data_IF_094348172562
#
_entry.id   IF_094348172562
#
_cell.length_a   1.000
_cell.length_b   1.000
_cell.length_c   1.000
_cell.angle_alpha   90.00
_cell.angle_beta   90.00
_cell.angle_gamma   90.00
#
_symmetry.space_group_name_H-M   'P 1'
#
loop_
_entity.id
_entity.type
_entity.pdbx_description
1 polymer ?
#
# COMPACT_ATOMS: atom_id res chain seq x y z
N UNK A 1 -12.75 -28.90 -8.52
CA UNK A 1 -12.62 -28.48 -7.31
C UNK A 1 -12.59 -27.09 -7.09
N UNK A 2 -13.13 -26.29 -5.65
CA UNK A 2 -13.85 -24.96 -5.62
C UNK A 2 -12.41 -24.41 -4.52
N UNK A 3 -12.12 -23.42 -5.06
CA UNK A 3 -10.87 -22.64 -4.20
C UNK A 3 -11.43 -21.73 -3.76
N UNK A 4 -11.78 -21.65 -2.06
CA UNK A 4 -11.81 -20.04 -1.98
C UNK A 4 -11.45 -19.43 -0.92
N UNK A 5 -9.93 -19.40 -0.93
CA UNK A 5 -9.07 -18.95 -0.19
C UNK A 5 -8.39 -18.20 -0.88
N UNK A 6 -9.13 -17.49 -2.06
CA UNK A 6 -8.62 -16.52 -3.06
C UNK A 6 -7.74 -15.14 -2.00
N UNK A 7 -8.36 -14.68 -0.63
CA UNK A 7 -7.56 -13.86 -0.08
C UNK A 7 -5.89 -14.28 0.51
N UNK A 8 -5.72 -15.16 1.09
CA UNK A 8 -4.70 -16.35 1.13
C UNK A 8 -3.82 -15.88 0.07
N UNK A 9 -4.06 -16.78 -0.69
CA UNK A 9 -3.22 -17.00 -2.43
C UNK A 9 -4.20 -16.84 -3.27
N UNK A 10 -3.40 -16.63 -4.62
CA UNK A 10 -4.50 -16.83 -6.07
C UNK A 10 -3.67 -17.87 -7.15
N UNK A 11 -4.18 -18.51 -8.00
CA UNK A 11 -3.44 -18.86 -8.71
C UNK A 11 -3.79 -18.20 -9.68
N UNK A 12 -1.89 -18.37 -10.12
CA UNK A 12 -1.69 -17.31 -11.39
C UNK A 12 -2.60 -17.72 -12.82
N UNK A 13 -3.16 -16.46 -13.64
CA UNK A 13 -3.54 -17.43 -14.86
C UNK A 13 -2.64 -17.33 -15.86
N UNK A 14 -2.64 -18.32 -16.92
CA UNK A 14 -1.38 -18.59 -17.67
C UNK A 14 -1.01 -17.70 -18.49
N UNK A 15 -1.22 -16.64 -18.72
CA UNK A 15 -0.64 -15.43 -19.89
C UNK A 15 0.71 -15.27 -18.50
N UNK A 16 0.30 -14.63 -17.14
CA UNK A 16 1.38 -14.63 -16.36
C UNK A 16 2.06 -15.13 -15.96
N UNK A 17 1.72 -16.62 -15.94
CA UNK A 17 2.70 -17.92 -16.02
C UNK A 17 3.88 -17.84 -17.16
N UNK A 18 2.88 -17.87 -18.54
CA UNK A 18 3.70 -17.76 -19.23
C UNK A 18 4.92 -16.68 -19.19
N UNK A 19 4.55 -15.21 -19.05
CA UNK A 19 5.13 -14.18 -18.94
C UNK A 19 6.34 -14.62 -18.27
N UNK A 20 6.46 -14.78 -16.92
CA UNK A 20 7.27 -15.76 -15.79
C UNK A 20 8.32 -16.07 -16.46
N UNK A 21 7.81 -17.34 -17.06
CA UNK A 21 8.86 -18.33 -17.35
C UNK A 21 9.41 -17.42 -18.95
N UNK A 22 9.28 -16.31 -19.80
CA UNK A 22 9.28 -16.05 -20.59
C UNK A 22 10.49 -14.78 -20.38
N UNK A 23 10.48 -14.49 -19.21
CA UNK A 23 11.37 -13.37 -18.29
C UNK A 23 12.51 -13.78 -18.11
N UNK A 24 12.25 -14.98 -17.45
CA UNK A 24 13.46 -16.20 -16.77
C UNK A 24 14.99 -16.24 -17.75
N UNK A 25 13.64 -16.86 -19.26
CA UNK A 25 14.38 -18.10 -20.04
C UNK A 25 15.11 -16.78 -21.10
N UNK A 26 14.25 -15.82 -21.49
CA UNK A 26 14.98 -14.92 -22.65
C UNK A 26 15.43 -13.65 -22.56
N UNK A 27 14.96 -13.27 -20.97
CA UNK A 27 15.41 -11.75 -20.48
C UNK A 27 15.78 -11.45 -19.10
N UNK A 28 16.72 -12.85 -18.62
CA UNK A 28 17.48 -12.88 -17.57
C UNK A 28 18.29 -11.49 -17.58
N UNK A 29 18.97 -10.71 -18.24
CA UNK A 29 19.52 -9.79 -18.26
C UNK A 29 19.28 -8.92 -16.88
N UNK A 30 20.98 -8.47 -16.16
CA UNK A 30 20.21 -7.22 -15.22
C UNK A 30 20.14 -6.10 -15.90
N UNK A 31 19.13 -5.50 -15.45
CA UNK A 31 18.32 -4.03 -16.06
C UNK A 31 18.97 -3.26 -15.90
N UNK A 32 20.25 -3.01 -15.01
CA UNK A 32 21.01 -1.46 -14.74
C UNK A 32 22.30 -1.71 -15.48
N UNK A 33 22.59 -2.69 -16.48
CA UNK A 33 23.58 -3.45 -16.97
C UNK A 33 23.21 -2.28 -18.75
N UNK A 34 24.18 -1.72 -19.41
CA UNK A 34 23.99 -0.57 -20.44
C UNK A 34 24.28 -1.88 -21.31
N UNK A 35 24.83 -3.12 -21.55
CA UNK A 35 24.74 -3.84 -22.68
C UNK A 35 23.18 -4.34 -23.51
N UNK A 36 22.78 -4.73 -24.63
CA UNK A 36 21.61 -5.21 -25.28
C UNK A 36 20.27 -5.92 -24.35
N UNK A 37 21.07 -7.15 -23.91
CA UNK A 37 20.29 -7.29 -22.70
C UNK A 37 19.73 -7.11 -21.28
N UNK A 38 20.47 -6.33 -20.52
CA UNK A 38 19.57 -5.70 -19.97
C UNK A 38 19.21 -4.10 -20.05
N UNK A 39 19.20 -3.63 -21.10
CA UNK A 39 18.15 -2.48 -21.61
C UNK A 39 17.03 -3.26 -22.16
N UNK A 40 17.44 -4.82 -22.82
CA UNK A 40 16.11 -5.37 -23.23
C UNK A 40 15.18 -5.41 -21.68
N UNK A 41 15.69 -5.85 -20.96
CA UNK A 41 15.17 -6.23 -19.05
C UNK A 41 14.68 -4.89 -18.40
N UNK A 42 15.53 -3.35 -19.03
CA UNK A 42 14.89 -2.47 -18.59
C UNK A 42 13.53 -2.08 -18.89
N UNK A 43 13.22 -2.56 -20.29
CA UNK A 43 12.14 -2.09 -21.29
C UNK A 43 11.31 -2.73 -20.29
N UNK A 44 11.32 -3.81 -19.97
CA UNK A 44 10.49 -4.32 -19.55
C UNK A 44 9.69 -4.41 -18.46
N UNK A 45 10.84 -3.84 -17.48
CA UNK A 45 10.37 -3.32 -15.76
C UNK A 45 9.63 -1.85 -16.42
N UNK A 46 9.82 -0.78 -17.59
CA UNK A 46 9.33 0.25 -17.80
C UNK A 46 7.89 0.15 -18.48
N UNK A 47 8.11 -0.92 -19.03
CA UNK A 47 6.40 -1.10 -19.53
C UNK A 47 5.80 -1.22 -18.56
N UNK A 48 5.99 -2.33 -17.66
CA UNK A 48 5.57 -2.99 -16.01
C UNK A 48 5.14 -1.59 -15.40
N UNK A 49 5.71 -0.70 -15.16
CA UNK A 49 5.62 0.61 -14.76
C UNK A 49 4.70 1.53 -15.02
N UNK A 50 4.48 1.43 -16.42
CA UNK A 50 3.47 2.53 -17.51
C UNK A 50 2.32 1.36 -17.57
N UNK A 51 2.03 0.15 -17.15
CA UNK A 51 0.57 -0.54 -17.47
C UNK A 51 0.04 -0.20 -15.94
N UNK A 52 1.28 -0.12 -14.59
CA UNK A 52 0.26 -0.21 -13.20
C UNK A 52 0.04 1.21 -13.23
N UNK A 53 0.93 2.29 -13.55
CA UNK A 53 0.61 3.58 -13.26
C UNK A 53 -0.99 4.14 -14.30
N UNK A 54 -0.79 3.48 -15.44
CA UNK A 54 -2.34 4.11 -15.86
C UNK A 54 -3.56 3.21 -15.26
N UNK A 55 -3.38 2.87 -14.27
CA UNK A 55 -4.62 2.41 -12.96
C UNK A 55 -4.04 2.96 -12.13
N UNK A 56 -3.31 3.48 -11.42
CA UNK A 56 -2.97 3.95 -10.51
C UNK A 56 -3.12 5.44 -10.59
N UNK A 57 -2.64 5.83 -11.47
CA UNK A 57 -3.01 7.28 -11.52
C UNK A 57 -1.42 8.06 -11.78
N UNK A 58 -1.00 8.89 -11.06
CA UNK A 58 0.11 10.10 -11.25
C UNK A 58 1.18 9.16 -10.17
N UNK A 59 2.52 9.19 -10.33
CA UNK A 59 3.36 8.84 -8.99
C UNK A 59 4.32 7.60 -9.68
N UNK A 60 5.42 6.97 -8.70
CA UNK A 60 6.17 5.84 -8.97
C UNK A 60 5.58 4.72 -8.72
N UNK A 61 6.38 3.68 -9.43
CA UNK A 61 6.46 2.41 -8.61
C UNK A 61 7.71 1.75 -8.66
N UNK A 62 7.93 1.18 -7.23
CA UNK A 62 8.89 0.42 -6.76
C UNK A 62 8.35 -1.30 -6.70
N UNK A 63 8.60 -2.02 -7.08
CA UNK A 63 8.61 -3.16 -6.90
C UNK A 63 9.70 -3.56 -5.68
N UNK A 64 8.98 -4.63 -4.68
CA UNK A 64 9.20 -5.28 -3.70
C UNK A 64 9.00 -6.80 -3.72
N UNK A 65 10.03 -7.43 -2.66
CA UNK A 65 9.60 -9.17 -2.55
C UNK A 65 8.24 -9.25 -2.52
N UNK A 66 7.31 -8.60 -2.15
CA UNK A 66 5.81 -8.45 -1.66
C UNK A 66 5.44 -7.29 -0.65
N UNK A 67 4.04 -7.46 -0.50
CA UNK A 67 3.25 -6.41 0.62
C UNK A 67 3.78 -6.16 1.52
N UNK A 68 4.71 -7.26 2.80
CA UNK A 68 4.79 -6.90 4.06
C UNK A 68 5.98 -6.32 3.75
N UNK A 69 7.29 -6.46 2.63
CA UNK A 69 8.27 -5.65 2.60
C UNK A 69 7.69 -3.86 2.15
N UNK A 70 6.67 -3.82 1.02
CA UNK A 70 5.98 -2.28 0.98
C UNK A 70 5.63 -1.67 1.46
N UNK A 71 4.88 -2.61 2.90
CA UNK A 71 4.32 -1.75 4.15
C UNK A 71 5.59 -1.26 5.10
N UNK A 72 6.50 -2.27 5.51
CA UNK A 72 7.79 -1.86 6.39
C UNK A 72 8.09 -0.74 5.60
N UNK A 73 8.62 -0.63 4.05
CA UNK A 73 9.26 0.76 3.33
C UNK A 73 8.51 1.82 3.99
N UNK A 74 7.06 1.67 3.35
CA UNK A 74 6.30 2.78 3.00
C UNK A 74 6.32 3.24 4.57
N UNK A 75 5.61 2.39 5.85
CA UNK A 75 5.52 2.92 6.67
C UNK A 75 6.29 3.39 7.78
N UNK A 76 7.46 2.73 7.71
CA UNK A 76 8.66 3.16 8.18
C UNK A 76 9.34 4.28 7.66
N UNK A 77 9.99 4.75 6.64
CA UNK A 77 10.65 5.32 5.76
C UNK A 77 9.46 6.72 6.13
N UNK A 78 8.64 6.73 5.62
CA UNK A 78 7.28 8.07 6.09
C UNK A 78 7.31 8.28 7.40
N UNK A 79 7.27 7.89 8.76
CA UNK A 79 7.29 8.00 10.09
C UNK A 79 8.73 9.21 10.03
N UNK A 80 9.86 7.60 10.05
CA UNK A 80 11.31 8.41 10.01
C UNK A 80 11.76 9.74 9.55
N UNK A 81 10.97 10.02 7.99
CA UNK A 81 11.29 11.20 7.52
C UNK A 81 10.25 12.48 7.85
N UNK A 82 9.14 12.29 7.89
CA UNK A 82 8.52 13.08 8.83
C UNK A 82 8.59 13.52 10.73
N UNK A 83 9.64 12.76 11.34
CA UNK A 83 9.90 12.74 12.47
C UNK A 83 9.63 14.55 13.07
N UNK A 84 10.36 14.96 12.50
CA UNK A 84 10.73 16.51 12.95
C UNK A 84 9.14 17.20 12.69
N UNK A 85 8.35 16.79 12.10
CA UNK A 85 7.20 17.64 11.79
C UNK A 85 5.99 17.29 12.57
N UNK A 86 6.35 15.72 13.21
CA UNK A 86 5.17 15.15 14.08
C UNK A 86 5.15 13.88 14.54
N UNK A 87 4.85 13.35 15.58
CA UNK A 87 5.12 12.04 16.34
C UNK A 87 3.51 11.48 16.31
N UNK A 88 2.25 11.63 15.68
CA UNK A 88 1.20 11.28 15.78
C UNK A 88 0.73 10.35 14.44
N UNK A 89 0.57 8.94 14.76
CA UNK A 89 0.14 8.04 13.59
C UNK A 89 -1.24 7.87 13.97
N UNK A 90 -2.11 7.54 13.03
CA UNK A 90 -3.35 6.97 13.12
C UNK A 90 -3.51 5.62 12.24
N UNK A 91 -3.81 4.50 12.58
CA UNK A 91 -4.46 3.37 11.93
C UNK A 91 -5.25 3.23 11.97
N UNK A 92 -5.68 1.84 11.62
CA UNK A 92 -7.22 0.81 11.96
C UNK A 92 -6.89 -0.26 13.12
N UNK A 93 -7.75 -0.81 13.91
CA UNK A 93 -7.22 -1.71 14.75
C UNK A 93 -7.35 -3.35 14.05
N UNK A 94 -7.80 -3.00 12.24
CA UNK A 94 -7.90 -4.00 11.98
C UNK A 94 -6.79 -4.98 10.81
N UNK A 95 -5.96 -3.69 10.96
CA UNK A 95 -4.75 -3.99 9.60
C UNK A 95 -3.98 -5.42 9.90
N UNK A 96 -3.64 -5.90 8.49
CA UNK A 96 -3.13 -7.16 8.67
C UNK A 96 -1.82 -6.85 9.46
N UNK A 97 -0.85 -8.23 9.96
CA UNK A 97 0.16 -7.89 11.04
C UNK A 97 1.65 -7.30 10.09
N UNK A 98 1.56 -7.26 9.03
CA UNK A 98 2.86 -6.71 7.96
C UNK A 98 2.47 -4.79 8.42
N UNK A 99 1.52 -4.69 8.58
CA UNK A 99 1.24 -2.92 8.85
C UNK A 99 1.09 -2.95 10.75
N UNK A 100 0.36 -3.95 11.42
CA UNK A 100 0.29 -3.57 12.50
C UNK A 100 1.26 -3.85 13.33
N UNK A 101 2.32 -4.78 13.18
CA UNK A 101 3.72 -5.24 14.00
C UNK A 101 4.56 -3.44 13.50
N UNK A 102 4.62 -3.30 12.70
CA UNK A 102 5.29 -1.39 12.02
C UNK A 102 4.46 -0.72 13.32
N UNK A 103 3.87 -0.87 12.99
CA UNK A 103 2.77 0.50 14.28
C UNK A 103 3.20 0.18 15.51
N UNK A 104 3.63 -1.30 16.28
CA UNK A 104 3.81 -1.67 17.53
C UNK A 104 5.67 -0.82 17.22
N UNK A 105 6.44 -1.24 16.28
CA UNK A 105 7.66 -0.82 15.92
C UNK A 105 7.80 0.58 16.24
N UNK A 106 6.24 1.10 15.92
CA UNK A 106 7.04 2.54 15.90
C UNK A 106 6.27 3.74 16.87
N UNK A 107 5.65 2.95 18.02
CA UNK A 107 5.63 3.03 19.22
C UNK A 107 6.76 2.94 20.21
N UNK A 108 7.53 2.15 20.20
CA UNK A 108 8.98 1.52 20.88
C UNK A 108 9.81 3.04 20.20
N UNK A 109 9.74 3.38 19.34
CA UNK A 109 10.10 4.43 18.98
C UNK A 109 10.17 5.61 19.20
N UNK A 110 8.68 5.83 19.71
CA UNK A 110 8.41 7.49 20.50
C UNK A 110 7.45 7.68 19.67
N UNK A 111 6.63 6.84 18.70
CA UNK A 111 5.46 7.76 18.29
C UNK A 111 4.32 7.64 19.12
N UNK A 112 3.42 8.13 18.61
CA UNK A 112 1.83 8.29 19.46
C UNK A 112 0.52 7.60 18.52
N UNK A 113 0.66 6.40 18.43
CA UNK A 113 -0.12 5.54 17.38
C UNK A 113 -1.67 5.07 18.12
N UNK A 114 -2.37 5.71 17.35
CA UNK A 114 -3.95 5.53 17.69
C UNK A 114 -4.54 4.35 16.22
N UNK A 115 -4.64 3.48 17.34
CA UNK A 115 -5.79 2.41 16.38
C UNK A 115 -6.89 2.66 16.70
N UNK A 116 -7.84 3.16 15.75
CA UNK A 116 -9.43 3.12 15.75
C UNK A 116 -10.43 1.46 14.97
N UNK A 117 -11.32 1.01 16.05
CA UNK A 117 -12.05 -0.21 15.85
C UNK A 117 -12.89 0.15 14.65
N UNK A 118 -13.51 -0.42 13.68
CA UNK A 118 -14.67 0.00 12.41
C UNK A 118 -16.03 -0.18 13.23
N UNK A 119 -16.26 -0.91 14.59
CA UNK A 119 -17.27 -1.67 15.36
C UNK A 119 -17.84 -0.57 16.25
N UNK A 120 -16.42 0.54 16.43
CA UNK A 120 -16.61 1.63 18.00
C UNK A 120 -17.12 2.40 16.59
N UNK A 121 -17.27 3.12 15.69
CA UNK A 121 -17.77 4.49 14.61
C UNK A 121 -18.62 3.82 13.91
N UNK A 122 -19.78 4.41 13.95
CA UNK A 122 -20.66 4.08 12.71
C UNK A 122 -20.49 4.85 11.34
N UNK A 123 -19.69 5.93 11.03
CA UNK A 123 -18.69 6.31 9.99
C UNK A 123 -17.41 6.42 10.84
N UNK A 124 -16.86 5.11 10.25
CA UNK A 124 -15.50 4.99 10.58
C UNK A 124 -14.17 5.68 10.14
N UNK A 125 -14.56 6.22 8.52
CA UNK A 125 -13.47 6.64 7.69
C UNK A 125 -13.71 8.35 8.18
N UNK A 126 -14.95 8.90 8.64
CA UNK A 126 -14.98 10.00 9.59
C UNK A 126 -14.21 10.17 10.37
N UNK A 127 -14.30 9.39 11.55
CA UNK A 127 -13.10 9.02 12.71
C UNK A 127 -11.92 8.75 12.84
N UNK A 128 -11.84 8.09 11.64
CA UNK A 128 -10.01 8.09 10.91
C UNK A 128 -9.64 9.84 10.94
N UNK A 129 -9.95 10.35 10.49
CA UNK A 129 -9.96 11.83 10.03
C UNK A 129 -10.16 12.59 10.64
N UNK A 130 -10.76 12.32 12.04
CA UNK A 130 -10.80 13.40 13.06
C UNK A 130 -10.22 13.19 13.92
N UNK A 131 -9.67 12.04 14.00
CA UNK A 131 -8.17 11.16 14.80
C UNK A 131 -7.30 12.59 14.55
N UNK A 132 -7.05 12.97 12.85
CA UNK A 132 -6.00 13.99 12.69
C UNK A 132 -5.92 15.24 13.27
N UNK A 133 -4.81 15.62 13.34
CA UNK A 133 -4.22 16.84 13.92
C UNK A 133 -2.74 17.31 13.52
N UNK A 134 -2.51 18.48 13.59
CA UNK A 134 -1.54 19.05 13.37
C UNK A 134 0.16 18.38 13.53
N UNK A 135 0.25 17.62 14.19
CA UNK A 135 1.30 16.89 14.94
C UNK A 135 1.06 15.16 14.29
N UNK A 136 0.05 15.19 13.32
CA UNK A 136 -0.05 13.23 12.68
C UNK A 136 0.53 13.87 11.27
N UNK A 137 1.38 12.69 11.34
CA UNK A 137 2.43 12.86 10.37
C UNK A 137 2.50 11.77 9.32
N UNK A 138 1.10 10.51 10.04
CA UNK A 138 0.92 9.52 8.58
C UNK A 138 -0.69 8.94 9.62
N UNK A 139 -1.34 8.50 8.57
CA UNK A 139 -2.66 8.00 8.36
C UNK A 139 -2.01 6.85 7.26
N UNK A 140 -2.94 5.71 8.46
CA UNK A 140 -2.74 4.24 7.25
C UNK A 140 -3.79 3.13 7.60
N UNK A 141 -4.66 3.07 6.88
CA UNK A 141 -5.83 2.51 6.46
C UNK A 141 -5.59 0.91 5.35
N UNK A 142 -6.21 0.06 5.54
CA UNK A 142 -6.56 -1.25 4.28
C UNK A 142 -7.42 -0.55 3.50
N UNK A 143 -7.55 -1.04 2.26
CA UNK A 143 -8.13 -0.57 1.11
C UNK A 143 -9.66 -1.25 1.34
N UNK A 144 -9.10 -3.08 1.41
CA UNK A 144 -10.33 -4.43 1.95
C UNK A 144 -9.53 -4.95 2.95
N UNK A 145 -10.17 -5.59 3.93
CA UNK A 145 -10.12 -6.51 4.91
C UNK A 145 -10.04 -8.09 4.26
N UNK A 146 -8.57 -8.44 4.75
CA UNK A 146 -8.37 -9.84 4.28
C UNK A 146 -9.20 -10.73 4.56
N UNK A 147 -9.76 -10.91 5.98
CA UNK A 147 -10.32 -11.58 6.78
C UNK A 147 -11.90 -11.44 6.83
N UNK A 148 -12.70 -10.64 6.53
CA UNK A 148 -14.18 -10.01 6.61
C UNK A 148 -14.25 -9.18 5.67
N UNK A 149 -13.78 -8.68 4.58
CA UNK A 149 -14.20 -8.37 3.15
C UNK A 149 -14.46 -7.08 3.92
N UNK A 150 -14.74 -6.74 4.28
CA UNK A 150 -15.09 -4.81 5.10
C UNK A 150 -14.28 -4.10 3.98
N UNK A 151 -14.60 -3.56 3.45
CA UNK A 151 -14.34 -2.26 2.64
C UNK A 151 -14.05 -1.00 2.72
N UNK A 152 -13.16 0.17 3.05
CA UNK A 152 -13.23 1.36 3.48
C UNK A 152 -13.31 2.04 2.21
N UNK A 153 -13.93 3.67 2.49
CA UNK A 153 -13.78 4.50 0.81
C UNK A 153 -12.51 4.74 1.57
N UNK A 154 -11.51 4.52 0.92
CA UNK A 154 -10.30 5.52 1.01
C UNK A 154 -10.07 6.65 0.32
N UNK A 155 -10.41 6.78 -0.79
CA UNK A 155 -10.73 7.70 -1.39
C UNK A 155 -11.28 8.95 -0.53
N UNK A 156 -12.27 9.01 0.19
CA UNK A 156 -13.11 9.68 1.02
C UNK A 156 -11.97 10.34 2.38
N UNK A 157 -11.65 8.95 2.90
CA UNK A 157 -10.28 9.16 3.91
C UNK A 157 -9.42 10.37 3.40
N UNK A 158 -8.56 9.68 2.16
CA UNK A 158 -7.75 10.87 1.46
C UNK A 158 -7.87 12.18 1.90
N UNK A 159 -9.18 12.39 1.26
CA UNK A 159 -10.19 13.89 1.25
C UNK A 159 -9.96 14.52 2.44
N UNK A 160 -10.70 14.39 3.24
CA UNK A 160 -10.74 14.47 4.34
C UNK A 160 -9.48 14.47 5.02
N UNK A 161 -8.34 13.49 5.45
CA UNK A 161 -7.17 14.08 6.16
C UNK A 161 -6.14 15.19 5.33
N UNK A 162 -6.25 14.86 3.81
CA UNK A 162 -5.54 16.42 3.57
C UNK A 162 -6.31 17.67 3.44
N UNK A 163 -7.78 17.61 3.70
CA UNK A 163 -8.53 19.11 4.22
C UNK A 163 -7.61 19.37 5.41
N UNK A 164 -7.42 18.54 6.39
CA UNK A 164 -7.53 19.02 8.22
C UNK A 164 -6.04 19.04 8.28
N UNK A 165 -4.71 18.11 7.47
CA UNK A 165 -3.83 18.25 7.64
C UNK A 165 -3.35 17.84 5.90
N UNK A 166 -2.56 18.88 5.08
CA UNK A 166 -2.55 18.36 3.77
C UNK A 166 -0.93 17.94 3.80
N UNK A 167 -0.02 18.10 4.98
CA UNK A 167 1.58 17.51 5.06
C UNK A 167 1.26 15.96 5.70
N UNK A 168 0.07 15.34 5.98
CA UNK A 168 -0.07 14.43 6.68
C UNK A 168 0.04 13.58 5.47
N UNK A 169 0.90 12.22 5.56
CA UNK A 169 0.82 11.17 4.52
C UNK A 169 0.21 10.00 4.73
N UNK A 170 -0.82 9.67 3.81
CA UNK A 170 -1.88 8.60 3.79
C UNK A 170 -1.06 7.38 3.08
N UNK A 171 -1.22 6.15 3.91
CA UNK A 171 -0.73 5.34 3.72
C UNK A 171 -1.94 4.18 3.00
N UNK A 172 -2.32 3.47 1.97
CA UNK A 172 -3.11 2.39 1.91
C UNK A 172 -2.97 1.01 1.78
N UNK A 173 -2.95 0.37 2.33
CA UNK A 173 -2.98 -1.23 2.36
C UNK A 173 -3.90 -1.97 1.03
N UNK A 174 -3.47 -2.01 -0.18
CA UNK A 174 -4.46 -2.60 -1.05
C UNK A 174 -4.47 -3.84 -1.61
N UNK A 175 -3.48 -4.68 -0.93
CA UNK A 175 -3.46 -6.07 -0.98
C UNK A 175 -5.02 -6.50 -1.82
N UNK A 176 -5.30 -6.39 -1.37
CA UNK A 176 -7.63 -7.06 -1.13
C UNK A 176 -7.94 -6.21 -1.81
N UNK A 177 -7.72 -4.82 -2.19
CA UNK A 177 -8.34 -3.94 -3.14
C UNK A 177 -7.69 -3.46 -4.52
N UNK A 178 -6.99 -3.87 -4.95
CA UNK A 178 -6.10 -3.50 -5.91
C UNK A 178 -6.63 -4.50 -7.26
N UNK A 179 -7.26 -3.64 -7.82
CA UNK A 179 -8.07 -4.28 -9.14
C UNK A 179 -9.32 -4.98 -9.16
N UNK A 180 -9.51 -4.93 -7.64
CA UNK A 180 -10.93 -5.63 -7.47
C UNK A 180 -11.60 -4.71 -6.88
N UNK A 181 -11.46 -3.65 -6.66
CA UNK A 181 -12.28 -1.87 -6.02
C UNK A 181 -11.60 -0.67 -7.09
N UNK A 182 -12.45 0.03 -7.24
CA UNK A 182 -11.89 1.47 -7.79
C UNK A 182 -11.22 2.11 -6.74
N UNK A 183 -9.93 2.24 -7.18
CA UNK A 183 -8.81 2.88 -6.82
C UNK A 183 -8.30 4.03 -7.57
N UNK A 184 -8.80 4.00 -8.27
CA UNK A 184 -8.16 4.87 -9.08
C UNK A 184 -8.64 6.09 -9.50
N UNK A 185 -7.76 7.56 -9.74
CA UNK A 185 -7.85 8.63 -9.19
C UNK A 185 -7.85 9.27 -7.97
N UNK A 186 -7.56 10.69 -8.19
CA UNK A 186 -7.18 11.60 -7.19
C UNK A 186 -6.67 10.58 -5.37
N UNK A 187 -5.79 9.61 -5.67
CA UNK A 187 -5.20 9.24 -4.38
C UNK A 187 -3.86 10.09 -4.00
#
# INVERSE_FOLDING_TARGET
MIYLDSAATTKPCEQAADAILSAMQNSFGNASSLHGMGIRSEKIIASAKKTLLAKLGEGDIIFTSGATESNNTALLGAAETYKRSGDRIVTTAIEHPSVANVMTKLEERGFHVERLAPKDHPDFVQALADAVDEHTVLVSCMAVNNETGFANDVKRLYRLVKRKNPKTIVHIDAVQGFLKIPLDGDL
#
